data_IF_821968068347
#
_entry.id   IF_821968068347
#
_cell.length_a   1.000
_cell.length_b   1.000
_cell.length_c   1.000
_cell.angle_alpha   90.00
_cell.angle_beta   90.00
_cell.angle_gamma   90.00
#
_symmetry.space_group_name_H-M   'P 1'
#
loop_
_entity.id
_entity.type
_entity.pdbx_description
1 polymer ?
#
# COMPACT_ATOMS: atom_id res chain seq x y z
N UNK A 1 3.28 -13.03 14.35
CA UNK A 1 2.53 -13.28 13.47
C UNK A 1 3.19 -12.68 12.40
N UNK A 2 2.39 -12.89 11.56
CA UNK A 2 2.63 -12.34 9.55
C UNK A 2 1.20 -11.39 9.72
N UNK A 3 1.93 -10.02 9.85
CA UNK A 3 0.48 -8.69 9.83
C UNK A 3 -1.23 -9.27 9.06
N UNK A 4 -1.88 -9.49 10.85
CA UNK A 4 -3.19 -9.56 10.61
C UNK A 4 -4.15 -8.95 9.38
N UNK A 5 -5.19 -9.20 8.66
CA UNK A 5 -5.92 -8.21 7.98
C UNK A 5 -6.47 -7.67 8.71
N UNK A 6 -6.66 -6.42 9.86
CA UNK A 6 -8.02 -5.39 9.95
C UNK A 6 -9.01 -4.98 9.61
N UNK A 7 -8.84 -5.10 7.95
CA UNK A 7 -10.31 -4.09 7.77
C UNK A 7 -10.33 -4.54 5.53
N UNK A 8 -11.30 -4.80 5.26
CA UNK A 8 -11.20 -4.93 4.14
C UNK A 8 -12.67 -4.27 3.67
N UNK A 9 -12.66 -3.45 2.53
CA UNK A 9 -14.03 -2.74 1.86
C UNK A 9 -13.36 -3.34 0.75
N UNK A 10 -14.58 -3.32 -0.05
CA UNK A 10 -14.29 -3.63 -1.42
C UNK A 10 -15.71 -3.59 -2.16
N UNK A 11 -16.27 -2.51 -2.53
CA UNK A 11 -17.88 -1.95 -3.01
C UNK A 11 -18.04 -3.00 -4.00
N UNK A 12 -16.53 -2.70 -4.59
CA UNK A 12 -16.84 -3.35 -6.48
C UNK A 12 -15.56 -3.99 -6.50
N UNK A 13 -15.52 -5.59 -7.48
CA UNK A 13 -14.46 -6.04 -8.25
C UNK A 13 -13.48 -5.12 -8.44
N UNK A 14 -12.20 -4.96 -8.20
CA UNK A 14 -11.48 -4.49 -8.67
C UNK A 14 -9.62 -4.91 -9.02
N UNK A 15 -9.31 -4.77 -10.05
CA UNK A 15 -7.89 -5.28 -9.64
C UNK A 15 -6.65 -3.92 -10.20
N UNK A 16 -5.56 -4.50 -10.19
CA UNK A 16 -4.70 -3.43 -10.58
C UNK A 16 -3.01 -4.42 -10.74
N UNK A 17 -2.22 -3.98 -11.49
CA UNK A 17 -0.72 -4.55 -11.64
C UNK A 17 0.04 -3.93 -11.09
N UNK A 18 1.30 -3.95 -10.42
CA UNK A 18 1.87 -3.10 -10.00
C UNK A 18 3.68 -3.73 -9.68
N UNK A 19 4.55 -3.01 -9.80
CA UNK A 19 6.03 -3.25 -9.91
C UNK A 19 6.29 -3.58 -8.88
N UNK A 20 6.87 -4.92 -8.30
CA UNK A 20 6.97 -5.10 -6.80
C UNK A 20 8.67 -4.59 -6.57
N UNK A 21 9.24 -4.37 -7.65
CA UNK A 21 10.68 -3.13 -7.20
C UNK A 21 10.79 -2.37 -6.50
N UNK A 22 9.43 -1.12 -6.97
CA UNK A 22 9.45 0.14 -6.15
C UNK A 22 8.13 0.07 -4.66
N UNK A 23 8.34 -1.37 -4.80
CA UNK A 23 7.69 -1.67 -3.34
C UNK A 23 9.08 -1.82 -2.36
N UNK A 24 9.55 -2.74 -3.04
CA UNK A 24 10.41 -3.30 -2.23
C UNK A 24 11.28 -2.54 -1.24
N UNK A 25 12.14 -1.56 -1.86
CA UNK A 25 12.58 -0.66 -0.24
C UNK A 25 11.76 0.09 0.74
N UNK A 26 10.87 0.19 0.00
CA UNK A 26 9.43 0.71 1.29
C UNK A 26 9.13 -0.23 2.07
N UNK A 27 8.72 -1.39 1.55
CA UNK A 27 8.49 -3.04 2.66
C UNK A 27 9.54 -3.09 3.45
N UNK A 28 11.21 -2.86 2.94
CA UNK A 28 11.96 -3.13 4.28
C UNK A 28 11.72 -2.37 5.61
N UNK A 29 11.82 -0.83 5.29
CA UNK A 29 11.58 0.06 5.85
C UNK A 29 10.37 -0.20 6.86
N UNK A 30 9.10 -0.27 6.15
CA UNK A 30 8.15 -1.17 7.12
C UNK A 30 8.21 -1.57 7.86
N UNK A 31 8.79 -3.49 7.36
CA UNK A 31 9.13 -4.03 8.22
C UNK A 31 10.00 -4.09 9.62
N UNK A 32 10.86 -2.90 9.45
CA UNK A 32 11.49 -2.68 10.55
C UNK A 32 10.89 -2.00 11.30
N UNK A 33 9.49 -2.07 11.91
CA UNK A 33 8.88 -1.31 12.29
C UNK A 33 8.43 0.05 12.76
N UNK A 34 8.62 0.78 11.65
CA UNK A 34 8.29 2.35 11.45
C UNK A 34 6.67 2.44 11.57
N UNK A 35 5.93 1.21 10.90
CA UNK A 35 4.49 1.37 11.38
C UNK A 35 3.87 -0.05 12.08
N UNK A 36 2.85 -0.16 12.77
CA UNK A 36 2.15 -1.27 13.14
C UNK A 36 0.81 -1.54 11.80
N UNK A 37 -0.19 -0.65 11.21
CA UNK A 37 -0.60 -0.63 10.53
C UNK A 37 -0.21 -0.12 9.19
N UNK A 38 -0.81 -0.55 8.03
CA UNK A 38 -0.51 0.12 6.44
C UNK A 38 -2.20 -0.15 6.13
N UNK A 39 -2.42 1.39 5.23
CA UNK A 39 -3.61 1.50 4.72
C UNK A 39 -2.79 0.80 3.17
N UNK A 40 -3.84 -0.40 2.76
CA UNK A 40 -3.39 -0.62 1.00
C UNK A 40 -4.51 -0.03 0.58
N UNK A 41 -4.46 0.79 -0.38
CA UNK A 41 -5.43 1.29 -1.50
C UNK A 41 -5.67 1.13 -3.22
N UNK A 42 -5.98 0.41 -3.96
CA UNK A 42 -5.91 0.48 -5.36
C UNK A 42 -7.38 0.48 -5.60
N UNK A 43 -7.31 0.78 -7.22
CA UNK A 43 -8.65 0.82 -7.95
C UNK A 43 -7.81 0.81 -9.71
N UNK A 44 -9.56 0.71 -10.48
CA UNK A 44 -8.89 0.41 -11.70
C UNK A 44 -8.54 1.59 -11.88
N UNK A 45 -7.55 2.21 -13.00
CA UNK A 45 -7.01 3.55 -13.45
C UNK A 45 -6.78 4.22 -12.66
N UNK A 46 -6.33 4.03 -11.28
CA UNK A 46 -5.96 5.07 -10.30
C UNK A 46 -4.48 4.34 -9.74
N UNK A 47 -3.45 5.18 -9.08
CA UNK A 47 -1.75 4.22 -9.09
C UNK A 47 -2.47 3.76 -7.05
N UNK A 48 -1.85 2.46 -6.79
CA UNK A 48 -1.95 2.05 -5.52
C UNK A 48 -1.21 2.94 -4.47
N UNK A 49 -2.16 3.34 -3.59
CA UNK A 49 -2.05 4.07 -2.11
C UNK A 49 -1.95 3.70 -0.96
N UNK A 50 -0.29 4.01 -0.68
CA UNK A 50 0.07 3.58 0.74
C UNK A 50 -0.27 4.49 1.62
N UNK A 51 -0.80 4.12 2.86
CA UNK A 51 -1.04 5.50 3.44
C UNK A 51 -0.58 4.66 5.65
N UNK A 52 0.49 5.45 6.14
CA UNK A 52 0.75 4.38 7.26
C UNK A 52 1.22 6.28 8.31
N UNK A 53 1.08 6.01 9.40
CA UNK A 53 1.54 6.74 10.39
C UNK A 53 2.93 6.32 11.54
N UNK A 54 3.81 7.28 11.55
CA UNK A 54 4.99 7.02 12.44
C UNK A 54 4.72 7.37 13.71
N UNK A 55 5.42 7.22 14.50
CA UNK A 55 5.68 8.09 16.01
C UNK A 55 4.60 7.93 16.49
N UNK A 56 3.66 6.98 16.55
CA UNK A 56 2.36 7.30 17.59
C UNK A 56 0.91 8.50 16.95
N UNK A 57 1.72 8.50 15.33
CA UNK A 57 0.64 9.75 14.69
C UNK A 57 1.43 11.02 14.65
N UNK A 58 2.22 11.47 15.29
CA UNK A 58 3.34 12.31 15.00
C UNK A 58 4.14 12.49 13.07
N UNK A 59 3.63 11.78 12.72
CA UNK A 59 3.64 11.97 10.90
C UNK A 59 2.76 11.13 10.03
N UNK A 60 2.37 11.60 9.09
CA UNK A 60 1.28 10.65 8.27
C UNK A 60 2.38 10.87 6.74
N UNK A 61 2.68 9.51 6.14
CA UNK A 61 2.86 9.45 4.76
C UNK A 61 2.05 8.74 3.90
N UNK A 62 2.12 8.84 2.50
CA UNK A 62 1.16 8.57 1.62
C UNK A 62 2.29 8.24 0.63
N UNK A 63 1.86 7.03 0.00
CA UNK A 63 3.15 6.39 -0.93
C UNK A 63 2.07 6.25 -2.61
N UNK A 64 2.26 7.03 -3.44
CA UNK A 64 1.48 6.70 -4.96
C UNK A 64 2.81 5.64 -5.58
N UNK A 65 1.99 4.92 -5.56
CA UNK A 65 3.13 3.58 -7.12
C UNK A 65 1.66 3.54 -8.74
N UNK A 66 2.56 4.02 -9.43
CA UNK A 66 1.93 4.08 -11.17
C UNK A 66 1.69 2.06 -11.29
N UNK A 67 0.17 1.89 -12.03
CA UNK A 67 0.15 0.85 -12.46
C UNK A 67 0.52 0.25 -13.27
N UNK A 68 0.96 -0.63 -13.85
CA UNK A 68 1.42 -1.02 -14.92
C UNK A 68 0.48 -1.05 -16.28
N UNK A 69 0.62 -0.48 -17.18
CA UNK A 69 -0.17 -0.46 -18.46
C UNK A 69 -0.02 -1.88 -19.05
N UNK A 70 -1.10 -2.88 -19.18
CA UNK A 70 -0.86 -3.92 -20.39
C UNK A 70 -1.82 -2.91 -21.05
N UNK A 71 -1.12 -2.68 -22.32
CA UNK A 71 -1.78 -2.76 -23.74
C UNK A 71 -2.30 -3.94 -24.10
N UNK A 72 -3.89 -4.04 -23.72
CA UNK A 72 -4.23 -4.99 -24.74
C UNK A 72 -4.39 -4.48 -26.59
#
# INVERSE_FOLDING_TARGET
ESGELSELVCPSPTQGTYSLQFLDPLTRKLASGLTQDIRVQFQDKYPLRLDWSSNDGGASWTYFLAPRVTND
#
